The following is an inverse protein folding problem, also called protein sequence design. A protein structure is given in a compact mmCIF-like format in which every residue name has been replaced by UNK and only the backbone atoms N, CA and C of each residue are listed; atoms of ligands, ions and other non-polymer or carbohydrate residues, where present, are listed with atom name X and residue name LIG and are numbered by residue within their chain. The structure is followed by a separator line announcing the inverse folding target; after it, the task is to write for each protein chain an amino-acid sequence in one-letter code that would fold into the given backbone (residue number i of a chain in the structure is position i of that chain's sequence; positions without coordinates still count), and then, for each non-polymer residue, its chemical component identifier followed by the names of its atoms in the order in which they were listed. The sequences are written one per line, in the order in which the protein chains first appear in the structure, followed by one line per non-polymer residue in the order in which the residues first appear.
data_IF_964263946757
#
_entry.id   IF_964263946757
#
_cell.length_a   1.000
_cell.length_b   1.000
_cell.length_c   1.000
_cell.angle_alpha   90.00
_cell.angle_beta   90.00
_cell.angle_gamma   90.00
#
_symmetry.space_group_name_H-M   'P 1'
#
loop_
_entity.id
_entity.type
_entity.pdbx_description
1 polymer ?
#
# COMPACT_ATOMS: atom_id res chain seq x y z
N UNK A 1 -22.39 -18.86 -8.95
CA UNK A 1 -21.36 -19.08 -9.60
C UNK A 1 -19.97 -18.95 -9.63
N UNK A 2 -19.26 -19.43 -9.57
CA UNK A 2 -17.41 -18.68 -9.70
C UNK A 2 -16.63 -18.90 -11.04
N UNK A 3 -16.26 -18.16 -11.25
CA UNK A 3 -15.98 -18.05 -12.96
C UNK A 3 -14.49 -17.81 -12.49
N UNK A 4 -13.41 -18.66 -12.79
CA UNK A 4 -12.08 -18.43 -12.94
C UNK A 4 -11.76 -17.44 -14.54
N UNK A 5 -11.23 -16.20 -13.99
CA UNK A 5 -10.83 -15.19 -14.86
C UNK A 5 -8.80 -15.14 -15.76
N UNK A 6 -8.34 -15.55 -16.60
CA UNK A 6 -7.06 -16.27 -16.87
C UNK A 6 -7.05 -14.68 -17.50
N UNK A 7 -5.59 -13.67 -17.13
CA UNK A 7 -4.70 -13.26 -18.04
C UNK A 7 -3.45 -13.23 -18.45
N UNK A 8 -3.06 -14.27 -19.38
CA UNK A 8 -2.00 -14.60 -20.20
C UNK A 8 -1.07 -13.69 -20.30
N UNK A 9 0.07 -12.99 -20.38
CA UNK A 9 1.34 -12.17 -20.84
C UNK A 9 2.27 -12.97 -21.20
N UNK A 10 2.15 -12.73 -22.49
CA UNK A 10 3.90 -13.39 -23.15
C UNK A 10 5.02 -12.04 -22.95
N UNK A 11 6.01 -12.76 -22.43
CA UNK A 11 6.75 -11.66 -22.42
C UNK A 11 7.64 -11.29 -23.44
N UNK A 12 7.01 -11.96 -24.60
CA UNK A 12 7.97 -11.69 -25.58
C UNK A 12 7.37 -9.91 -26.74
N UNK A 13 6.04 -10.01 -26.15
CA UNK A 13 5.89 -8.61 -26.54
C UNK A 13 5.93 -7.24 -25.62
N UNK A 14 6.91 -7.78 -24.39
CA UNK A 14 7.13 -6.73 -23.90
C UNK A 14 8.23 -5.85 -23.84
N UNK A 15 9.32 -4.56 -23.47
CA UNK A 15 10.76 -4.09 -24.09
C UNK A 15 11.46 -5.58 -22.96
N UNK A 16 11.17 -5.83 -21.83
CA UNK A 16 11.77 -6.84 -20.98
C UNK A 16 11.08 -7.16 -20.71
N UNK A 17 11.35 -8.99 -19.98
CA UNK A 17 10.70 -9.96 -19.26
C UNK A 17 10.48 -9.21 -18.04
N UNK A 18 11.24 -8.69 -17.26
CA UNK A 18 10.79 -8.30 -16.15
C UNK A 18 10.13 -7.30 -15.69
N UNK A 19 9.90 -6.15 -16.62
CA UNK A 19 8.71 -5.43 -16.96
C UNK A 19 7.66 -6.42 -17.28
N UNK A 20 7.08 -7.40 -17.80
CA UNK A 20 6.02 -8.37 -17.63
C UNK A 20 5.90 -8.87 -16.23
N UNK A 21 6.93 -9.25 -15.95
CA UNK A 21 6.81 -9.93 -14.33
C UNK A 21 6.55 -8.65 -12.84
N UNK A 22 6.93 -7.44 -13.39
CA UNK A 22 6.43 -6.60 -12.44
C UNK A 22 5.01 -5.95 -13.00
N UNK A 23 4.63 -5.97 -13.60
CA UNK A 23 3.34 -5.98 -14.22
C UNK A 23 2.41 -7.16 -13.28
N UNK A 24 2.47 -8.61 -13.90
CA UNK A 24 1.83 -9.36 -13.75
C UNK A 24 1.90 -9.44 -12.05
N UNK A 25 2.55 -9.24 -11.02
CA UNK A 25 2.71 -8.71 -9.54
C UNK A 25 1.74 -7.52 -9.34
N UNK A 26 1.57 -6.63 -10.18
CA UNK A 26 0.66 -5.43 -9.66
C UNK A 26 -0.54 -5.88 -10.24
N UNK A 27 -0.74 -6.69 -11.19
CA UNK A 27 -1.87 -7.41 -11.20
C UNK A 27 -2.64 -7.98 -10.15
N UNK A 28 -1.95 -8.73 -9.43
CA UNK A 28 -2.02 -9.39 -8.54
C UNK A 28 -2.43 -8.85 -7.72
N UNK A 29 -1.46 -7.91 -7.03
CA UNK A 29 -2.17 -6.49 -5.81
C UNK A 29 -2.98 -6.01 -5.92
N UNK A 30 -3.56 -5.94 -7.83
CA UNK A 30 -4.60 -4.64 -7.87
C UNK A 30 -5.93 -5.94 -7.49
N UNK A 31 -6.00 -7.08 -8.14
CA UNK A 31 -7.09 -7.65 -7.83
C UNK A 31 -6.96 -8.11 -6.01
N UNK A 32 -6.23 -8.12 -5.45
CA UNK A 32 -6.12 -8.37 -3.66
C UNK A 32 -6.69 -6.68 -3.19
N UNK A 33 -6.49 -5.63 -3.91
CA UNK A 33 -6.40 -4.36 -3.54
C UNK A 33 -7.88 -4.10 -3.70
N UNK A 34 -9.18 -4.87 -5.12
CA UNK A 34 -10.09 -4.62 -5.19
C UNK A 34 -11.16 -5.74 -4.69
N UNK A 35 -10.70 -6.52 -4.12
CA UNK A 35 -11.55 -7.69 -3.51
C UNK A 35 -11.65 -7.28 -2.07
N UNK A 36 -10.80 -6.15 -1.38
CA UNK A 36 -11.14 -5.16 -0.45
C UNK A 36 -11.99 -4.01 -0.38
N UNK A 37 -12.20 -3.37 -1.60
CA UNK A 37 -12.89 -2.56 -2.07
C UNK A 37 -14.12 -3.18 -2.34
N UNK A 38 -14.79 -4.34 -1.74
CA UNK A 38 -16.34 -4.67 -2.14
C UNK A 38 -16.36 -5.64 -3.57
N UNK A 39 -15.02 -5.66 -4.46
CA UNK A 39 -15.70 -6.16 -5.62
C UNK A 39 -15.25 -7.89 -5.13
N UNK A 40 -16.13 -8.88 -5.82
CA UNK A 40 -16.47 -10.08 -5.51
C UNK A 40 -15.02 -11.25 -6.07
N UNK A 41 -13.84 -10.58 -5.97
CA UNK A 41 -12.72 -11.40 -6.51
C UNK A 41 -12.02 -12.24 -5.56
N UNK A 42 -11.55 -13.54 -5.60
CA UNK A 42 -10.89 -14.24 -4.50
C UNK A 42 -9.69 -15.38 -5.35
N UNK A 43 -9.22 -16.18 -4.50
CA UNK A 43 -8.28 -17.07 -5.55
C UNK A 43 -7.36 -16.06 -6.52
N UNK A 44 -6.80 -15.04 -6.32
CA UNK A 44 -5.38 -14.91 -6.83
C UNK A 44 -4.27 -15.77 -6.87
N UNK A 45 -3.70 -15.88 -8.07
CA UNK A 45 -2.65 -16.88 -8.28
C UNK A 45 -1.67 -16.17 -9.89
N UNK A 46 -0.66 -16.15 -9.30
CA UNK A 46 0.55 -15.86 -10.60
C UNK A 46 1.20 -17.56 -10.04
N UNK A 47 1.20 -17.51 -11.88
CA UNK A 47 2.01 -18.72 -12.43
C UNK A 47 2.75 -18.29 -13.04
N UNK A 48 4.13 -18.53 -12.97
CA UNK A 48 5.39 -18.22 -13.59
C UNK A 48 6.38 -19.55 -13.94
N UNK A 49 5.99 -20.67 -14.19
CA UNK A 49 6.42 -21.85 -14.46
C UNK A 49 7.48 -21.56 -15.32
N UNK A 50 7.18 -20.85 -16.48
CA UNK A 50 8.20 -20.53 -17.54
C UNK A 50 8.77 -18.80 -17.83
N UNK A 51 9.75 -18.12 -17.53
CA UNK A 51 10.05 -16.93 -18.07
C UNK A 51 9.52 -16.48 -19.25
N UNK A 52 8.57 -16.98 -19.90
CA UNK A 52 8.41 -16.76 -21.31
C UNK A 52 7.28 -16.45 -21.36
N UNK A 53 5.47 -17.04 -20.22
CA UNK A 53 4.33 -17.26 -19.85
C UNK A 53 4.04 -16.67 -18.83
N UNK A 54 3.71 -15.38 -18.24
CA UNK A 54 2.69 -15.49 -16.77
C UNK A 54 1.25 -15.88 -17.26
N UNK A 55 0.90 -16.74 -16.48
CA UNK A 55 -0.76 -16.16 -16.22
C UNK A 55 -0.77 -15.64 -14.96
N UNK A 56 -1.79 -14.49 -14.89
CA UNK A 56 -2.47 -14.14 -13.57
C UNK A 56 -3.69 -14.86 -13.57
N UNK A 57 -4.32 -15.35 -12.61
CA UNK A 57 -5.64 -16.10 -12.10
C UNK A 57 -6.32 -15.10 -11.73
N UNK A 58 -7.71 -15.25 -11.37
CA UNK A 58 -8.52 -14.83 -10.42
C UNK A 58 -10.26 -15.27 -10.23
N UNK A 59 -10.46 -15.37 -9.50
CA UNK A 59 -12.31 -15.84 -9.66
C UNK A 59 -13.03 -14.79 -9.19
N UNK A 60 -14.03 -14.34 -10.22
CA UNK A 60 -15.25 -13.96 -10.14
C UNK A 60 -16.43 -14.61 -9.43
N UNK A 61 -17.41 -14.08 -8.43
CA UNK A 61 -18.49 -14.64 -7.99
C UNK A 61 -19.29 -13.70 -8.90
N UNK A 62 -20.31 -14.89 -8.87
CA UNK A 62 -21.42 -14.35 -9.86
C UNK A 62 -22.75 -14.73 -9.44
N UNK A 63 -23.84 -14.10 -9.59
CA UNK A 63 -25.15 -15.12 -9.49
C UNK A 63 -25.42 -16.47 -10.45
N UNK A 64 -26.22 -17.40 -10.27
CA UNK A 64 -26.37 -18.15 -11.09
C UNK A 64 -27.36 -18.22 -11.76
N UNK A 65 -28.14 -16.71 -11.80
CA UNK A 65 -29.64 -16.22 -12.37
C UNK A 65 -28.68 -15.13 -13.43
N UNK A 66 -27.77 -14.64 -13.26
CA UNK A 66 -27.07 -13.63 -14.54
C UNK A 66 -27.22 -13.41 -15.90
N UNK A 67 -27.76 -12.48 -16.41
CA UNK A 67 -28.53 -12.32 -17.68
C UNK A 67 -27.12 -12.53 -18.70
N UNK A 68 -26.68 -12.90 -19.81
CA UNK A 68 -25.49 -13.80 -20.27
C UNK A 68 -24.87 -12.32 -20.80
N UNK A 69 -25.58 -11.31 -20.89
CA UNK A 69 -24.97 -10.15 -21.19
C UNK A 69 -24.15 -9.07 -20.12
N UNK A 70 -25.04 -9.35 -19.22
CA UNK A 70 -24.69 -8.37 -17.89
C UNK A 70 -23.31 -9.42 -17.37
N UNK A 71 -22.82 -10.28 -17.34
CA UNK A 71 -22.24 -11.33 -17.31
C UNK A 71 -20.53 -11.19 -18.07
N UNK A 72 -21.03 -11.03 -19.39
CA UNK A 72 -20.16 -10.27 -19.94
C UNK A 72 -19.55 -8.99 -19.79
N UNK A 73 -20.37 -8.11 -19.78
CA UNK A 73 -19.96 -6.79 -18.96
C UNK A 73 -19.75 -6.97 -17.91
N UNK A 74 -19.76 -7.68 -16.66
CA UNK A 74 -19.01 -8.16 -15.58
C UNK A 74 -17.91 -8.47 -15.95
N UNK A 75 -17.49 -9.06 -16.58
CA UNK A 75 -16.22 -10.13 -17.02
C UNK A 75 -14.94 -8.69 -17.20
N UNK A 76 -16.00 -8.33 -18.88
CA UNK A 76 -14.91 -6.99 -19.23
C UNK A 76 -14.57 -6.02 -18.14
N UNK A 77 -15.50 -6.12 -17.27
CA UNK A 77 -15.13 -4.71 -16.00
C UNK A 77 -14.12 -5.39 -15.13
N UNK A 78 -14.03 -6.42 -14.88
CA UNK A 78 -13.38 -7.12 -14.43
C UNK A 78 -12.04 -7.07 -14.49
N UNK A 79 -11.44 -7.16 -15.79
CA UNK A 79 -10.26 -6.99 -16.36
C UNK A 79 -9.90 -5.71 -16.73
N UNK A 80 -10.92 -4.85 -16.65
CA UNK A 80 -10.44 -3.34 -17.39
C UNK A 80 -10.24 -2.43 -15.28
N UNK A 81 -10.75 -2.83 -14.84
CA UNK A 81 -10.49 -2.68 -13.38
C UNK A 81 -9.40 -2.98 -12.43
N UNK A 82 -8.60 -4.41 -12.99
CA UNK A 82 -7.90 -5.30 -13.11
C UNK A 82 -6.27 -4.33 -13.59
N UNK A 83 -6.55 -4.16 -14.97
CA UNK A 83 -5.92 -3.34 -15.82
C UNK A 83 -5.36 -2.19 -15.23
N UNK A 84 -6.78 -1.08 -14.60
CA UNK A 84 -6.39 0.25 -14.64
C UNK A 84 -5.69 0.16 -12.99
N UNK A 85 -6.38 -0.63 -11.97
CA UNK A 85 -5.41 -0.85 -10.89
C UNK A 85 -3.62 -1.15 -10.92
N UNK A 86 -3.66 -1.72 -11.63
CA UNK A 86 -2.41 -2.12 -11.62
C UNK A 86 -1.44 -0.88 -12.45
N UNK A 87 -2.19 -0.37 -13.46
CA UNK A 87 -1.07 0.44 -14.37
C UNK A 87 -1.07 1.68 -12.87
N UNK A 88 -2.45 2.32 -12.53
CA UNK A 88 -2.31 3.39 -11.23
C UNK A 88 -0.82 3.05 -10.54
N UNK A 89 -1.02 1.63 -10.08
CA UNK A 89 -0.03 1.08 -8.73
C UNK A 89 1.40 1.65 -9.35
N UNK A 90 1.98 1.45 -10.47
CA UNK A 90 3.40 1.43 -10.96
C UNK A 90 3.36 2.98 -11.72
N UNK A 91 2.68 3.86 -12.06
CA UNK A 91 2.72 5.10 -12.23
C UNK A 91 2.55 5.92 -11.05
N UNK A 92 1.70 5.80 -10.12
CA UNK A 92 1.47 7.13 -9.00
C UNK A 92 2.10 6.73 -7.56
N UNK A 93 2.64 5.46 -7.44
CA UNK A 93 3.27 4.67 -6.05
C UNK A 93 2.32 4.16 -5.25
N UNK A 94 1.64 3.08 -4.93
CA UNK A 94 0.72 2.57 -3.93
C UNK A 94 1.29 2.26 -3.09
N UNK A 95 2.72 2.11 -2.91
CA UNK A 95 3.28 2.21 -1.57
C UNK A 95 3.30 2.55 -0.25
N UNK A 96 3.71 1.97 0.92
CA UNK A 96 3.60 2.15 2.35
C UNK A 96 5.03 1.78 2.76
N UNK A 97 5.99 3.42 3.65
CA UNK A 97 6.97 3.05 4.54
C UNK A 97 6.74 2.76 5.83
N UNK A 98 7.05 1.82 6.29
CA UNK A 98 6.93 1.21 7.82
C UNK A 98 8.26 2.05 8.01
N UNK A 99 8.31 2.25 9.58
CA UNK A 99 9.29 2.95 10.07
C UNK A 99 9.03 2.44 11.93
N UNK A 100 9.66 2.39 12.71
CA UNK A 100 9.75 1.29 14.06
C UNK A 100 10.74 1.69 14.69
N UNK A 101 10.77 1.02 15.70
CA UNK A 101 12.07 0.08 16.02
C UNK A 101 12.51 -1.83 15.78
N UNK A 102 13.06 -1.33 14.94
CA UNK A 102 13.60 -2.69 13.74
C UNK A 102 14.83 -3.89 14.82
N UNK A 103 14.26 -4.31 15.78
CA UNK A 103 15.16 -5.10 16.70
C UNK A 103 14.17 -5.75 17.33
N UNK A 104 14.10 -7.08 17.70
CA UNK A 104 13.49 -7.85 18.33
C UNK A 104 12.08 -8.01 18.25
N UNK A 105 11.07 -7.87 19.41
CA UNK A 105 9.63 -8.24 19.48
C UNK A 105 9.02 -6.92 18.03
N UNK A 106 10.18 -5.49 18.22
CA UNK A 106 9.03 -4.57 17.76
C UNK A 106 9.61 -5.22 15.78
N UNK A 107 10.49 -5.81 15.50
CA UNK A 107 10.51 -6.08 14.58
C UNK A 107 9.93 -7.01 13.75
N UNK A 108 9.31 -8.18 14.44
CA UNK A 108 7.95 -8.99 14.33
C UNK A 108 7.01 -8.18 13.88
N UNK A 109 6.63 -7.35 14.95
CA UNK A 109 5.31 -6.10 14.47
C UNK A 109 5.33 -5.31 13.52
N UNK A 110 6.58 -5.02 13.46
CA UNK A 110 6.66 -4.56 11.72
C UNK A 110 6.54 -5.45 10.81
N UNK A 111 6.73 -6.63 10.61
CA UNK A 111 6.76 -7.64 9.44
C UNK A 111 5.28 -7.88 9.59
N UNK A 112 4.41 -7.76 11.08
CA UNK A 112 3.51 -8.16 10.94
C UNK A 112 2.32 -7.49 10.27
N UNK A 113 2.61 -6.04 10.55
CA UNK A 113 2.42 -4.80 10.03
C UNK A 113 2.20 -5.15 8.01
N UNK A 114 3.69 -5.46 7.93
CA UNK A 114 3.73 -5.58 6.62
C UNK A 114 3.03 -6.65 6.03
N UNK A 115 3.26 -7.55 6.41
CA UNK A 115 2.45 -8.68 6.09
C UNK A 115 0.98 -8.87 5.61
N UNK A 116 0.35 -7.70 6.45
CA UNK A 116 -1.22 -7.69 6.34
C UNK A 116 -1.53 -6.87 5.19
N UNK A 117 -0.60 -5.67 5.12
CA UNK A 117 -0.48 -4.84 4.01
C UNK A 117 -0.55 -5.26 2.99
N UNK A 118 0.51 -6.20 2.81
CA UNK A 118 0.85 -7.05 1.37
C UNK A 118 -0.32 -8.05 0.69
N UNK A 119 -0.57 -8.66 2.16
CA UNK A 119 -2.19 -9.31 1.72
C UNK A 119 -3.53 -8.65 1.56
N UNK A 120 -3.23 -6.96 1.90
CA UNK A 120 -4.18 -6.38 1.01
C UNK A 120 -3.93 -5.83 -0.15
N UNK A 121 -2.84 -5.93 -1.11
CA UNK A 121 -2.49 -5.73 -2.05
C UNK A 121 -1.64 -4.28 -2.14
N UNK A 122 -0.81 -3.76 -0.76
CA UNK A 122 0.29 -2.86 -1.06
C UNK A 122 0.91 -3.47 -1.37
N UNK A 123 2.36 -2.55 -1.69
CA UNK A 123 3.59 -2.28 -1.35
C UNK A 123 3.96 -2.12 -0.38
N UNK A 124 5.14 -2.74 0.27
CA UNK A 124 5.19 -1.93 1.59
C UNK A 124 6.85 -2.13 2.07
N UNK A 125 7.52 -0.88 2.80
CA UNK A 125 8.77 -1.02 3.00
C UNK A 125 9.46 -0.94 3.82
N UNK A 126 10.37 -1.88 4.95
CA UNK A 126 10.59 -1.48 5.98
C UNK A 126 11.98 -0.87 6.27
N UNK A 127 12.64 0.03 6.42
CA UNK A 127 13.31 0.76 6.13
C UNK A 127 14.78 0.03 6.51
N UNK A 128 15.01 -0.55 7.18
CA UNK A 128 15.76 -1.43 7.83
C UNK A 128 16.10 -2.35 6.49
N UNK A 129 15.30 -3.18 5.67
CA UNK A 129 15.74 -3.66 4.86
C UNK A 129 15.99 -3.48 3.47
N UNK A 130 16.09 -2.18 3.31
CA UNK A 130 16.24 -1.34 1.83
C UNK A 130 17.70 -1.14 1.97
N UNK A 131 18.31 -1.26 0.49
CA UNK A 131 19.58 -1.54 0.29
C UNK A 131 20.18 0.09 0.53
N UNK A 132 21.19 0.04 1.21
CA UNK A 132 21.86 1.30 1.27
C UNK A 132 22.70 1.76 0.29
N UNK A 133 22.96 2.85 0.57
CA UNK A 133 23.72 3.63 -1.37
C UNK A 133 25.04 4.08 -0.74
N UNK A 134 26.01 4.40 -1.26
CA UNK A 134 27.30 4.62 -0.86
C UNK A 134 27.06 6.46 -1.09
N UNK A 135 27.49 7.32 -0.43
CA UNK A 135 27.43 8.54 -0.29
C UNK A 135 26.13 9.45 0.17
N UNK A 136 24.88 7.76 0.65
CA UNK A 136 23.64 8.67 0.92
C UNK A 136 23.84 8.29 2.64
N UNK A 137 23.40 9.60 3.48
CA UNK A 137 23.56 9.20 4.74
C UNK A 137 22.04 8.36 5.20
N UNK A 138 21.93 7.64 6.51
CA UNK A 138 20.67 7.06 6.62
C UNK A 138 19.34 7.74 6.54
N UNK A 139 19.48 9.41 6.98
CA UNK A 139 18.38 10.29 6.90
C UNK A 139 18.11 10.33 5.32
N UNK A 140 18.78 10.25 4.47
CA UNK A 140 18.52 10.81 2.56
C UNK A 140 18.15 9.25 2.16
N UNK A 141 18.64 7.80 2.79
CA UNK A 141 17.85 6.55 2.61
C UNK A 141 16.19 6.69 3.15
N UNK A 142 15.90 7.34 4.17
CA UNK A 142 14.63 7.15 4.88
C UNK A 142 13.48 8.38 4.25
N UNK A 143 14.46 9.58 3.62
CA UNK A 143 13.20 10.05 2.34
C UNK A 143 13.62 9.89 1.53
N UNK A 144 14.46 8.79 0.37
CA UNK A 144 14.31 8.42 -0.36
C UNK A 144 13.17 7.69 -1.05
N UNK A 145 12.91 6.81 0.92
CA UNK A 145 11.65 6.06 0.75
C UNK A 145 10.36 6.47 1.05
N UNK A 146 10.79 7.43 1.72
CA UNK A 146 9.10 8.48 2.26
C UNK A 146 8.38 8.89 0.92
N UNK A 147 9.31 9.45 0.15
CA UNK A 147 8.94 10.68 -0.88
C UNK A 147 8.63 9.73 -2.13
N UNK A 148 8.89 8.28 -1.74
CA UNK A 148 8.67 7.39 -3.39
C UNK A 148 7.22 6.61 -3.10
N UNK A 149 7.07 7.08 -1.02
CA UNK A 149 5.73 6.14 -1.20
C UNK A 149 4.24 6.80 -1.13
N UNK A 150 3.36 6.58 -1.12
CA UNK A 150 1.99 7.00 -1.20
C UNK A 150 1.89 7.39 0.43
N UNK A 151 2.44 7.08 1.86
CA UNK A 151 1.88 7.41 2.65
C UNK A 151 3.04 6.30 3.72
N UNK A 152 3.68 7.01 4.78
CA UNK A 152 4.64 6.52 6.09
C UNK A 152 3.52 5.73 7.22
N UNK A 153 3.56 4.71 7.68
CA UNK A 153 3.30 4.49 8.65
C UNK A 153 4.51 4.21 9.79
N UNK A 154 4.18 4.66 11.03
CA UNK A 154 5.48 4.85 12.45
C UNK A 154 4.89 4.01 13.37
N UNK A 155 5.57 3.08 13.69
CA UNK A 155 5.35 2.02 15.01
C UNK A 155 5.79 2.86 16.31
N UNK A 156 5.07 3.48 16.90
CA UNK A 156 6.04 4.60 17.89
C UNK A 156 5.59 4.33 19.42
N UNK A 157 5.52 2.64 19.64
CA UNK A 157 5.03 1.86 20.80
C UNK A 157 6.52 2.37 21.82
N UNK A 158 7.63 1.47 20.89
CA UNK A 158 8.73 1.88 21.64
C UNK A 158 10.67 2.99 21.45
N UNK A 159 10.97 3.47 21.76
CA UNK A 159 11.92 4.56 21.64
C UNK A 159 12.62 3.71 20.38
N UNK A 160 12.97 4.30 19.26
CA UNK A 160 13.96 3.88 18.47
C UNK A 160 14.72 5.07 17.22
N UNK A 161 15.29 4.56 16.45
CA UNK A 161 15.45 6.15 15.43
C UNK A 161 14.49 6.91 14.63
N UNK A 162 13.62 6.22 14.92
CA UNK A 162 11.94 6.72 14.52
C UNK A 162 11.80 8.00 14.77
N UNK A 163 12.28 8.08 16.32
CA UNK A 163 11.81 9.44 17.14
C UNK A 163 12.48 10.98 16.45
N UNK A 164 13.87 10.57 16.01
CA UNK A 164 14.78 11.51 14.82
C UNK A 164 14.58 11.62 13.37
N UNK A 165 13.51 10.61 12.40
CA UNK A 165 13.34 10.06 11.29
C UNK A 165 11.95 11.33 11.58
N UNK A 166 10.99 11.14 12.60
CA UNK A 166 9.35 11.61 12.47
C UNK A 166 9.24 13.37 12.11
N UNK A 167 10.29 14.18 12.87
CA UNK A 167 10.43 15.57 11.96
C UNK A 167 10.48 15.86 10.93
N UNK A 168 11.32 14.67 10.00
CA UNK A 168 11.50 14.89 8.80
C UNK A 168 10.66 14.42 7.77
N UNK A 169 9.96 13.30 8.23
CA UNK A 169 9.00 12.52 7.21
C UNK A 169 7.63 14.01 7.66
N UNK A 170 6.97 14.11 8.74
CA UNK A 170 6.23 14.98 8.59
C UNK A 170 6.20 16.26 8.74
N UNK A 171 7.40 17.18 8.72
CA UNK A 171 7.62 18.02 8.75
C UNK A 171 8.11 19.21 7.54
N UNK A 172 9.41 17.93 6.99
CA UNK A 172 9.78 18.91 5.87
C UNK A 172 9.64 18.17 4.56
N UNK A 173 8.62 16.89 4.80
CA UNK A 173 8.28 15.81 3.43
C UNK A 173 6.94 15.90 3.11
N UNK A 174 6.41 16.73 4.80
CA UNK A 174 4.90 16.91 4.67
C UNK A 174 3.95 15.87 4.15
N UNK A 175 4.66 14.19 4.33
CA UNK A 175 3.93 12.84 4.29
C UNK A 175 2.67 13.15 5.36
N UNK A 176 1.92 12.01 4.25
CA UNK A 176 1.10 11.79 5.21
C UNK A 176 1.26 10.36 5.85
N UNK A 177 1.04 10.64 7.01
CA UNK A 177 1.62 9.71 8.34
C UNK A 177 0.27 8.79 8.98
N UNK A 178 0.44 7.74 9.50
CA UNK A 178 -0.28 7.35 10.57
C UNK A 178 0.44 6.78 11.63
N UNK A 179 0.46 7.14 12.63
CA UNK A 179 1.21 6.96 13.78
C UNK A 179 0.46 5.60 14.99
N UNK A 180 1.13 4.14 14.34
CA UNK A 180 0.51 3.32 15.30
C UNK A 180 0.96 3.30 17.05
N UNK A 181 0.15 3.15 17.68
CA UNK A 181 1.06 2.82 18.88
C UNK A 181 0.08 2.04 19.84
N UNK A 182 0.90 1.07 20.55
CA UNK A 182 -0.15 0.39 21.49
C UNK A 182 -0.51 1.13 22.74
N UNK A 183 -1.68 0.71 23.65
CA UNK A 183 -2.24 1.43 23.74
C UNK A 183 -1.73 2.05 25.68
N UNK A 184 -1.47 3.08 26.36
CA UNK A 184 -1.09 3.01 27.45
C UNK A 184 0.98 2.82 27.06
N UNK A 185 1.25 2.67 26.01
CA UNK A 185 2.71 3.08 25.91
C UNK A 185 2.98 4.18 24.79
N UNK A 186 4.38 4.56 24.58
CA UNK A 186 4.49 5.59 23.83
C UNK A 186 6.00 5.91 23.99
N UNK A 187 6.68 5.83 22.76
CA UNK A 187 7.67 6.54 22.62
C UNK A 187 8.49 7.46 23.30
N UNK A 188 7.55 8.78 23.39
CA UNK A 188 7.68 9.97 23.45
C UNK A 188 6.59 10.92 23.59
N UNK A 189 6.51 11.96 25.16
CA UNK A 189 5.57 12.53 24.86
C UNK A 189 5.86 13.88 24.21
N UNK A 190 6.65 13.87 23.40
CA UNK A 190 7.05 15.44 22.59
C UNK A 190 6.37 15.82 21.22
N UNK A 191 5.44 14.40 21.14
CA UNK A 191 4.45 14.28 19.92
C UNK A 191 3.05 14.60 20.04
N UNK A 192 2.92 14.49 20.90
CA UNK A 192 1.69 14.46 21.70
C UNK A 192 0.54 15.78 21.44
N UNK A 193 1.21 17.02 21.34
CA UNK A 193 0.63 18.54 20.70
C UNK A 193 0.70 18.38 19.28
N UNK A 194 1.91 18.00 18.47
CA UNK A 194 2.19 17.76 17.48
C UNK A 194 0.68 17.07 16.59
N UNK A 195 0.27 15.91 16.94
CA UNK A 195 -0.53 15.16 16.35
C UNK A 195 -2.37 16.03 16.19
N UNK A 196 -2.29 16.69 17.22
CA UNK A 196 -3.44 18.02 17.28
C UNK A 196 -3.27 19.01 16.09
N UNK A 197 -2.04 19.57 16.17
CA UNK A 197 -1.74 20.53 14.90
C UNK A 197 -1.20 20.74 13.85
N UNK A 198 -1.22 19.30 13.27
CA UNK A 198 -0.76 18.93 11.92
C UNK A 198 -1.88 18.12 11.23
N UNK A 199 -2.22 18.60 10.11
CA UNK A 199 -3.61 17.63 9.65
C UNK A 199 -2.88 16.47 8.79
N UNK A 200 -1.75 16.70 8.02
CA UNK A 200 -1.09 15.11 7.88
C UNK A 200 -0.84 13.89 8.73
N UNK A 201 -0.77 14.21 10.25
CA UNK A 201 -0.91 13.18 10.86
C UNK A 201 -1.58 12.97 11.55
N UNK A 202 -2.15 11.19 11.68
CA UNK A 202 -3.04 10.70 12.01
C UNK A 202 -2.12 9.53 13.35
N UNK A 203 -2.21 9.93 14.72
CA UNK A 203 -2.05 8.79 15.74
C UNK A 203 -3.18 8.00 15.78
N UNK A 204 -3.06 7.01 15.71
CA UNK A 204 -4.35 5.38 16.37
C UNK A 204 -3.83 4.65 16.94
N UNK A 205 -4.32 4.13 18.26
CA UNK A 205 -3.93 3.65 19.64
C UNK A 205 -4.71 1.95 19.08
N UNK A 206 -3.56 1.08 19.77
CA UNK A 206 -4.26 -0.33 19.34
C UNK A 206 -3.77 -1.32 20.84
N UNK A 207 -4.37 -2.46 20.57
CA UNK A 207 -4.13 -3.39 21.48
C UNK A 207 -4.00 -4.15 20.85
N UNK A 208 -2.98 -5.32 21.43
CA UNK A 208 -2.72 -7.02 20.24
C UNK A 208 -3.96 -7.18 19.88
N UNK A 209 -5.05 -7.37 20.11
CA UNK A 209 -6.03 -8.23 19.31
C UNK A 209 -7.04 -7.08 18.23
N UNK A 210 -6.83 -5.90 18.04
CA UNK A 210 -7.35 -5.11 16.98
C UNK A 210 -6.17 -4.33 16.16
N UNK A 211 -4.82 -5.04 16.50
CA UNK A 211 -3.93 -3.97 15.51
C UNK A 211 -4.23 -3.86 14.15
N UNK A 212 -4.48 -5.18 13.40
CA UNK A 212 -4.52 -4.86 12.15
C UNK A 212 -6.11 -4.47 11.65
N UNK A 213 -7.21 -4.29 12.68
CA UNK A 213 -8.39 -3.22 11.94
C UNK A 213 -7.85 -1.68 12.51
N UNK A 214 -6.70 -1.53 13.53
CA UNK A 214 -6.01 0.15 13.46
C UNK A 214 -5.26 0.22 12.42
N UNK A 215 -4.70 -0.51 11.85
CA UNK A 215 -4.12 -0.14 10.61
C UNK A 215 -4.68 0.36 9.69
N UNK A 216 -6.07 -0.77 9.15
CA UNK A 216 -6.79 -0.44 7.94
C UNK A 216 -7.40 1.33 8.86
N UNK A 217 -7.87 1.15 9.68
CA UNK A 217 -8.42 3.14 10.29
C UNK A 217 -7.30 4.00 9.64
N UNK A 218 -5.42 3.58 10.16
CA UNK A 218 -4.83 4.32 9.40
C UNK A 218 -5.48 4.50 7.98
N UNK A 219 -5.22 3.28 7.07
CA UNK A 219 -4.68 3.67 5.48
C UNK A 219 -6.08 4.39 5.03
N UNK A 220 -7.57 3.45 5.43
CA UNK A 220 -8.72 4.62 5.60
C UNK A 220 -8.54 6.23 5.31
N UNK A 221 -7.81 6.51 6.71
CA UNK A 221 -7.90 8.04 7.40
C UNK A 221 -6.59 8.90 6.18
N UNK A 222 -5.45 7.97 5.49
CA UNK A 222 -4.32 8.32 4.90
C UNK A 222 -5.27 8.83 3.26
N UNK A 223 -5.85 7.82 2.56
CA UNK A 223 -6.17 8.17 1.71
C UNK A 223 -7.36 8.88 1.39
N UNK A 224 -8.36 8.62 2.46
CA UNK A 224 -9.18 9.72 2.72
C UNK A 224 -8.95 11.33 2.80
N UNK A 225 -7.60 11.34 3.38
CA UNK A 225 -6.83 12.48 3.57
C UNK A 225 -6.07 12.86 1.96
N UNK A 226 -5.47 11.96 1.89
CA UNK A 226 -5.12 12.38 -0.06
C UNK A 226 -6.04 12.74 -0.81
N UNK A 227 -7.19 12.28 -0.82
CA UNK A 227 -8.53 12.30 -1.99
C UNK A 227 -8.69 13.58 -1.88
N UNK A 228 -9.06 14.49 -0.36
CA UNK A 228 -9.40 15.75 -0.27
C UNK A 228 -8.48 16.63 -0.38
N UNK A 229 -7.79 16.38 0.23
CA UNK A 229 -6.25 17.08 -0.33
C UNK A 229 -6.02 16.98 -2.13
N UNK A 230 -6.27 16.47 -3.23
CA UNK A 230 -6.36 15.81 -4.45
C UNK A 230 -7.62 16.60 -5.06
N UNK A 231 -8.15 17.09 -4.36
CA UNK A 231 -9.98 17.84 -4.68
C UNK A 231 -9.75 19.56 -4.19
N UNK A 232 -9.09 19.65 -3.55
CA UNK A 232 -8.96 20.55 -3.15
C UNK A 232 -7.63 21.55 -4.01
N UNK A 233 -6.39 20.84 -4.58
CA UNK A 233 -5.71 21.40 -5.60
C UNK A 233 -6.15 21.29 -6.86
N UNK A 234 -7.20 19.65 -7.26
CA UNK A 234 -7.81 20.29 -8.49
C UNK A 234 -8.70 21.77 -8.97
N UNK A 235 -9.11 22.14 -7.36
CA UNK A 235 -10.03 23.18 -7.75
C UNK A 235 -9.65 24.31 -7.45
N UNK A 236 -7.70 24.51 -6.79
CA UNK A 236 -7.24 25.38 -6.84
C UNK A 236 -6.16 26.27 -7.43
N UNK A 237 -5.83 24.55 -7.96
CA UNK A 237 -3.99 24.72 -8.80
C UNK A 237 -4.37 24.87 -10.38
N UNK A 238 -3.75 25.78 -11.07
CA UNK A 238 -4.54 26.34 -12.63
C UNK A 238 -4.25 25.12 -13.39
N UNK A 239 -3.18 24.54 -12.95
CA UNK A 239 -2.46 24.11 -14.27
C UNK A 239 -3.10 22.11 -13.76
N UNK A 240 -3.51 21.71 -12.91
CA UNK A 240 -4.33 21.02 -12.29
C UNK A 240 -5.77 20.30 -13.04
N UNK A 241 -6.45 21.51 -13.86
CA UNK A 241 -7.65 21.67 -14.00
C UNK A 241 -7.94 21.26 -15.36
#
# INVERSE_FOLDING_TARGET
MEITLEEHIYTKYWFHKYHASVFAEAMIKAVKRLATEGFPYFSEELDNDDDVHLFVRWALAESIHIPNQTLIDNIELSFNKVYERANNMLENSDSILILGKDTGESMELLKRIQTYLDNKGFYTYIIKEQPDLLGESVMQKVLRYALSSRLVIIENTEPSGHLYEFPHIVKMAEMPTVVLQQKDKGATWMFEDLYQRMTNIKKIEYTNDNMEEQVDAGIKWAFDYLTQFGIYQKNTIPWLK
#
